data_IF_309842571293
#
_entry.id   IF_309842571293
#
_cell.length_a   1.000
_cell.length_b   1.000
_cell.length_c   1.000
_cell.angle_alpha   90.00
_cell.angle_beta   90.00
_cell.angle_gamma   90.00
#
_symmetry.space_group_name_H-M   'P 1'
#
loop_
_entity.id
_entity.type
_entity.pdbx_description
1 polymer ?
#
# COMPACT_ATOMS: atom_id res chain seq x y z
N UNK A 1 2.85 4.04 22.39
CA UNK A 1 2.95 3.07 21.25
C UNK A 1 1.57 3.42 20.50
N UNK A 2 1.54 3.94 19.16
CA UNK A 2 0.85 4.46 18.40
C UNK A 2 0.31 3.78 16.83
N UNK A 3 -0.69 3.48 16.72
CA UNK A 3 -0.52 2.88 14.98
C UNK A 3 -0.54 4.53 14.28
N UNK A 4 0.33 4.39 13.23
CA UNK A 4 0.41 5.43 12.31
C UNK A 4 0.94 4.92 10.59
N UNK A 5 -0.17 5.72 9.57
CA UNK A 5 -0.05 5.32 7.99
C UNK A 5 -0.04 6.87 7.37
N UNK A 6 1.03 6.65 6.99
CA UNK A 6 1.60 7.55 5.77
C UNK A 6 1.82 6.85 4.41
N UNK A 7 0.61 7.79 3.63
CA UNK A 7 1.13 7.12 2.19
C UNK A 7 0.02 8.19 1.03
N UNK A 8 -0.28 7.72 0.13
CA UNK A 8 -0.54 8.34 -1.37
C UNK A 8 -1.09 7.19 -2.11
N UNK A 9 -2.06 7.63 -2.92
CA UNK A 9 -2.57 6.34 -3.99
C UNK A 9 -2.86 7.24 -5.16
N UNK A 10 -3.47 6.37 -6.26
CA UNK A 10 -3.69 6.80 -7.32
C UNK A 10 -5.21 7.95 -7.77
N UNK A 11 -5.54 7.79 -5.80
CA UNK A 11 -6.79 9.20 -5.31
C UNK A 11 -6.40 10.69 -5.05
N UNK A 12 -5.03 10.40 -4.34
CA UNK A 12 -4.25 11.56 -4.04
C UNK A 12 -3.02 11.82 -4.81
N UNK A 13 -2.54 11.44 -5.59
CA UNK A 13 -1.31 12.26 -6.47
C UNK A 13 -1.41 11.10 -7.82
N UNK A 14 -0.78 12.32 -8.73
CA UNK A 14 -1.13 11.74 -10.22
C UNK A 14 0.30 11.00 -10.67
N UNK A 15 0.37 10.31 -11.47
CA UNK A 15 1.52 8.91 -11.49
C UNK A 15 2.85 9.37 -11.47
N UNK A 16 3.08 10.86 -12.19
CA UNK A 16 4.38 10.97 -12.19
C UNK A 16 4.66 11.25 -10.40
N UNK A 17 3.84 11.94 -9.94
CA UNK A 17 4.61 11.66 -8.36
C UNK A 17 4.28 10.63 -7.58
N UNK A 18 3.53 9.74 -8.06
CA UNK A 18 3.72 7.85 -7.44
C UNK A 18 4.97 6.88 -7.87
N UNK A 19 5.46 7.21 -8.98
CA UNK A 19 6.91 6.98 -9.55
C UNK A 19 7.94 7.37 -8.49
N UNK A 20 8.08 8.56 -8.63
CA UNK A 20 8.95 8.93 -7.37
C UNK A 20 9.10 8.38 -6.00
N UNK A 21 7.80 8.10 -5.82
CA UNK A 21 7.71 7.34 -4.10
C UNK A 21 7.67 5.65 -4.10
N UNK A 22 7.60 5.45 -5.22
CA UNK A 22 7.70 3.91 -5.17
C UNK A 22 9.47 3.52 -4.36
N UNK A 23 8.91 2.32 -3.65
CA UNK A 23 10.16 1.31 -2.74
C UNK A 23 10.15 0.39 -3.61
N UNK A 24 11.71 0.19 -4.63
CA UNK A 24 11.99 -0.73 -5.49
C UNK A 24 12.05 -2.00 -4.02
N UNK A 25 11.86 -3.04 -4.51
CA UNK A 25 12.01 -3.97 -3.76
C UNK A 25 13.29 -5.06 -2.95
N UNK A 26 14.26 -4.41 -4.20
CA UNK A 26 15.89 -4.77 -3.74
C UNK A 26 16.37 -3.16 -2.73
N UNK A 27 15.19 -2.21 -2.73
CA UNK A 27 15.68 -1.13 -1.90
C UNK A 27 14.75 -1.08 -0.65
N UNK A 28 13.92 -1.75 -0.34
CA UNK A 28 12.83 -1.63 0.59
C UNK A 28 13.03 -2.45 2.26
N UNK A 29 14.35 -3.19 1.95
CA UNK A 29 15.21 -3.46 3.09
C UNK A 29 16.26 -1.77 3.86
N UNK A 30 16.78 -1.31 3.19
CA UNK A 30 17.54 -0.32 3.68
C UNK A 30 16.11 0.74 4.35
N UNK A 31 15.61 0.86 3.38
CA UNK A 31 13.94 1.34 4.10
C UNK A 31 13.75 1.49 4.58
N UNK A 32 13.56 -0.16 5.36
CA UNK A 32 12.61 -0.52 6.90
C UNK A 32 13.42 -0.32 8.01
N UNK A 33 15.03 -0.61 7.61
CA UNK A 33 16.25 -0.32 8.62
C UNK A 33 16.32 1.26 9.06
N UNK A 34 16.41 1.98 8.11
CA UNK A 34 16.14 3.15 8.60
C UNK A 34 14.94 3.82 9.33
N UNK A 35 14.10 3.48 9.13
CA UNK A 35 12.84 3.56 9.51
C UNK A 35 12.91 3.26 11.14
N UNK A 36 12.92 1.47 11.48
CA UNK A 36 13.20 1.51 12.19
C UNK A 36 14.03 1.25 13.33
N UNK A 37 15.63 2.33 12.81
CA UNK A 37 16.81 2.71 13.59
C UNK A 37 16.50 4.02 14.07
N UNK A 38 15.15 4.55 13.80
CA UNK A 38 14.36 6.02 14.67
C UNK A 38 14.30 5.30 15.88
N UNK A 39 14.27 6.82 16.47
CA UNK A 39 14.07 6.32 18.27
C UNK A 39 11.94 6.64 17.87
N UNK A 40 11.47 7.09 16.78
CA UNK A 40 10.17 7.20 17.05
C UNK A 40 9.37 5.60 16.75
N UNK A 41 9.79 5.14 15.60
CA UNK A 41 9.60 3.92 15.11
C UNK A 41 10.10 2.63 15.35
N UNK A 42 8.64 1.80 16.21
CA UNK A 42 9.17 0.69 16.47
C UNK A 42 8.93 -1.04 15.68
N UNK A 43 8.09 -0.64 14.59
CA UNK A 43 7.74 -1.63 13.85
C UNK A 43 7.07 -0.39 12.39
N UNK A 44 7.52 -1.39 11.42
CA UNK A 44 7.37 -0.67 10.24
C UNK A 44 7.40 -1.74 9.05
N UNK A 45 6.16 -1.35 8.08
CA UNK A 45 5.57 -2.39 6.76
C UNK A 45 5.46 -1.39 5.72
N UNK A 46 6.36 -1.48 4.34
CA UNK A 46 5.93 -0.49 3.40
C UNK A 46 5.25 -1.44 2.32
N UNK A 47 3.96 -1.04 1.84
CA UNK A 47 3.50 -1.09 1.10
C UNK A 47 3.36 -0.54 -0.18
N UNK A 48 4.55 -0.75 -1.61
CA UNK A 48 4.64 -0.27 -2.59
C UNK A 48 3.86 -0.97 -3.75
N UNK A 49 3.07 -0.52 -4.49
CA UNK A 49 2.41 -0.85 -5.58
C UNK A 49 2.31 0.12 -7.01
N UNK A 50 2.11 -0.46 -7.75
CA UNK A 50 1.98 0.48 -8.70
C UNK A 50 0.50 1.67 -8.49
N UNK A 51 -0.18 1.78 -7.59
CA UNK A 51 -1.42 2.09 -7.41
C UNK A 51 -1.20 2.84 -5.75
N UNK A 52 -0.16 2.65 -5.09
CA UNK A 52 -0.16 3.11 -4.02
C UNK A 52 1.39 2.92 -3.22
N UNK A 53 1.69 4.09 -2.40
CA UNK A 53 2.89 3.69 -1.22
C UNK A 53 2.15 4.33 0.26
N UNK A 54 2.19 2.99 0.70
CA UNK A 54 1.82 3.35 2.14
C UNK A 54 2.65 2.34 3.20
N UNK A 55 3.20 3.48 3.77
CA UNK A 55 4.25 2.85 5.20
C UNK A 55 3.15 3.03 6.24
N UNK A 56 2.91 1.55 7.08
CA UNK A 56 2.37 1.58 8.05
C UNK A 56 3.74 1.76 8.97
N UNK A 57 3.36 2.34 10.47
CA UNK A 57 4.55 2.25 11.10
C UNK A 57 3.84 1.79 12.31
N UNK A 58 4.52 1.67 14.05
CA UNK A 58 4.20 0.93 14.98
C UNK A 58 5.07 2.56 15.56
N UNK A 59 4.54 3.97 16.26
CA UNK A 59 5.08 4.41 16.73
C UNK A 59 5.39 4.84 18.44
N UNK A 60 6.46 5.35 18.86
CA UNK A 60 6.77 5.65 20.31
C UNK A 60 5.77 6.35 20.99
N UNK A 61 5.30 6.38 21.98
CA UNK A 61 4.84 7.68 22.22
C UNK A 61 5.45 8.81 23.12
N UNK A 62 5.40 10.07 22.49
CA UNK A 62 6.15 11.37 22.59
C UNK A 62 6.74 11.81 21.30
N UNK A 63 6.65 11.03 20.40
CA UNK A 63 6.78 11.25 19.13
C UNK A 63 5.85 11.75 17.77
N UNK A 64 6.01 12.65 17.18
CA UNK A 64 4.76 13.37 16.15
C UNK A 64 5.07 11.54 15.12
N UNK A 65 4.39 10.53 14.96
CA UNK A 65 4.42 9.29 14.21
C UNK A 65 4.37 10.26 12.80
N UNK A 66 3.16 10.60 12.35
CA UNK A 66 2.80 10.97 11.27
C UNK A 66 4.17 11.94 10.32
N UNK A 67 4.78 13.09 11.30
CA UNK A 67 6.17 14.14 11.02
C UNK A 67 7.09 12.84 10.76
N UNK A 68 7.40 12.02 11.99
CA UNK A 68 8.99 11.17 11.62
C UNK A 68 8.33 10.65 10.00
N UNK A 69 7.52 9.98 9.90
CA UNK A 69 7.26 9.32 8.33
C UNK A 69 7.58 10.01 7.54
N UNK A 70 6.47 11.01 7.41
CA UNK A 70 6.75 12.26 6.04
C UNK A 70 8.29 12.47 5.73
N UNK A 71 8.97 13.19 6.98
CA UNK A 71 10.43 13.28 7.04
C UNK A 71 11.21 12.42 6.39
N UNK A 72 11.19 11.14 6.93
CA UNK A 72 11.80 9.91 6.43
C UNK A 72 11.20 9.82 4.81
N UNK A 73 9.95 9.94 4.53
CA UNK A 73 9.82 9.47 3.10
C UNK A 73 10.17 11.15 2.10
N UNK A 74 10.17 12.37 2.95
CA UNK A 74 11.10 13.11 2.28
C UNK A 74 12.80 12.94 1.97
N UNK A 75 13.32 12.46 2.70
CA UNK A 75 14.90 12.40 3.08
C UNK A 75 15.15 11.46 2.15
N UNK A 76 14.40 10.03 2.02
CA UNK A 76 14.73 9.11 1.46
C UNK A 76 14.46 9.43 -0.22
N UNK A 77 13.20 9.76 -0.48
CA UNK A 77 13.52 10.10 -1.81
C UNK A 77 13.90 11.51 -2.33
N UNK A 78 14.51 11.84 -1.13
CA UNK A 78 15.36 13.53 -1.84
C UNK A 78 13.81 14.52 -2.59
N UNK A 79 12.88 14.68 -1.78
CA UNK A 79 12.22 15.53 -2.41
C UNK A 79 12.02 16.43 -0.86
N UNK A 80 11.19 17.84 -1.53
CA UNK A 80 10.33 18.85 -0.78
C UNK A 80 9.71 18.21 0.23
N UNK A 81 10.00 18.23 1.65
CA UNK A 81 8.61 18.04 2.34
C UNK A 81 7.16 19.20 2.22
N UNK A 82 7.43 19.94 1.71
CA UNK A 82 6.38 20.88 1.65
C UNK A 82 5.41 20.62 0.17
N UNK A 83 6.48 20.14 -0.52
CA UNK A 83 5.34 19.63 -1.82
C UNK A 83 5.09 18.22 -2.03
N UNK A 84 5.67 17.25 -1.29
CA UNK A 84 4.68 16.42 -0.68
C UNK A 84 3.63 15.82 -0.06
N UNK A 85 3.74 16.68 1.07
CA UNK A 85 2.43 16.72 1.95
C UNK A 85 1.25 17.02 1.60
N UNK A 86 1.24 17.61 0.14
CA UNK A 86 -0.36 18.03 -0.54
C UNK A 86 -0.70 16.71 -1.25
N UNK A 87 0.37 15.57 -1.16
CA UNK A 87 -0.45 14.76 -1.61
C UNK A 87 -0.49 13.27 -0.62
N UNK A 88 -0.01 13.47 0.42
CA UNK A 88 -0.13 12.20 1.22
C UNK A 88 -1.35 12.18 1.74
N UNK A 89 -2.23 10.93 2.48
CA UNK A 89 -3.16 10.95 3.41
C UNK A 89 -2.25 10.29 4.45
N UNK A 90 -3.09 10.83 6.03
CA UNK A 90 -2.25 10.35 7.10
C UNK A 90 -3.70 9.89 7.43
N UNK A 91 -3.50 8.73 8.50
CA UNK A 91 -4.09 7.95 9.74
C UNK A 91 -3.28 7.85 11.23
N UNK A 92 -4.22 7.97 11.67
CA UNK A 92 -3.61 6.96 13.43
C UNK A 92 -4.61 6.17 13.91
N UNK A 93 -4.27 5.57 14.83
CA UNK A 93 -4.96 4.40 15.41
C UNK A 93 -5.71 3.09 14.98
N UNK A 94 -7.22 3.42 14.98
CA UNK A 94 -8.40 2.61 14.62
C UNK A 94 -8.43 2.88 12.72
N UNK A 95 -8.13 4.25 12.29
CA UNK A 95 -8.12 4.72 10.93
C UNK A 95 -7.04 3.95 10.49
N UNK A 96 -5.85 2.90 10.87
CA UNK A 96 -4.84 2.67 10.17
C UNK A 96 -5.52 1.45 9.82
N UNK A 97 -5.85 0.25 10.92
CA UNK A 97 -6.29 -0.76 11.24
C UNK A 97 -7.67 -0.96 9.78
N UNK A 98 -8.62 -0.08 9.91
CA UNK A 98 -9.24 0.30 8.61
C UNK A 98 -9.05 0.47 7.75
N UNK A 99 -8.31 1.20 7.17
CA UNK A 99 -7.42 1.21 6.18
C UNK A 99 -6.70 -0.09 5.56
N UNK A 100 -5.83 -0.59 6.14
CA UNK A 100 -5.32 -1.85 5.78
C UNK A 100 -6.48 -2.76 5.81
N UNK A 101 -7.57 -3.40 6.62
CA UNK A 101 -8.64 -4.04 6.21
C UNK A 101 -9.40 -3.75 4.70
N UNK A 102 -9.38 -2.38 4.52
CA UNK A 102 -9.61 -2.04 3.11
C UNK A 102 -9.15 -2.48 1.86
N UNK A 103 -8.12 -2.22 2.15
CA UNK A 103 -6.63 -2.58 1.55
C UNK A 103 -6.51 -3.68 0.93
N UNK A 104 -6.80 -4.80 1.83
CA UNK A 104 -6.49 -6.26 1.45
C UNK A 104 -8.14 -6.91 1.19
N UNK A 105 -8.56 -6.43 1.49
CA UNK A 105 -10.18 -6.67 1.24
C UNK A 105 -10.19 -6.12 -0.34
N UNK A 106 -9.43 -5.24 -1.03
CA UNK A 106 -9.73 -4.31 -2.45
C UNK A 106 -10.36 -3.56 -2.69
N UNK A 107 -11.27 -2.89 -1.47
CA UNK A 107 -12.15 -2.04 -1.24
C UNK A 107 -11.31 -0.51 -1.85
N UNK A 108 -10.48 -0.43 -1.23
CA UNK A 108 -9.87 0.46 -1.85
C UNK A 108 -8.75 0.50 -2.82
N UNK A 109 -8.66 -0.42 -3.82
CA UNK A 109 -8.14 -0.38 -5.28
C UNK A 109 -8.80 0.36 -6.40
N UNK A 110 -7.66 0.85 -7.54
CA UNK A 110 -8.40 1.19 -8.38
C UNK A 110 -9.56 0.29 -9.27
N UNK A 111 -8.97 -0.65 -9.32
CA UNK A 111 -10.31 -1.88 -9.58
C UNK A 111 -10.48 -2.34 -8.26
N UNK A 112 -11.83 -2.71 -7.99
CA UNK A 112 -12.55 -3.05 -6.78
C UNK A 112 -12.28 -4.45 -7.19
N UNK A 113 -11.85 -5.37 -5.93
CA UNK A 113 -11.81 -6.77 -6.36
C UNK A 113 -10.58 -7.39 -6.55
N UNK A 114 -9.93 -6.81 -7.53
CA UNK A 114 -8.50 -7.22 -7.65
C UNK A 114 -7.87 -8.16 -7.02
N UNK A 115 -7.73 -9.21 -7.24
CA UNK A 115 -7.07 -10.86 -6.77
C UNK A 115 -6.00 -10.33 -6.05
N UNK A 116 -4.96 -9.89 -6.73
CA UNK A 116 -3.51 -9.85 -6.25
C UNK A 116 -3.36 -8.75 -5.22
N UNK A 117 -4.05 -7.80 -4.64
CA UNK A 117 -3.69 -7.14 -3.99
C UNK A 117 -3.48 -7.71 -2.16
N UNK A 118 -4.54 -8.60 -1.79
CA UNK A 118 -3.85 -9.68 -0.44
C UNK A 118 -2.29 -10.34 -1.06
N UNK A 119 -2.28 -10.68 -1.88
CA UNK A 119 -1.03 -11.11 -2.26
C UNK A 119 0.14 -9.82 -1.99
N UNK A 120 -0.13 -9.25 -2.54
CA UNK A 120 1.23 -7.92 -2.59
C UNK A 120 1.32 -7.40 -0.90
N UNK A 121 0.32 -7.20 -0.69
CA UNK A 121 0.28 -6.72 0.98
C UNK A 121 0.83 -7.97 1.81
N UNK A 122 0.84 -9.10 1.65
CA UNK A 122 1.26 -10.52 2.34
C UNK A 122 2.82 -10.47 2.02
N UNK A 123 3.12 -10.40 0.82
CA UNK A 123 4.81 -10.11 0.23
C UNK A 123 5.42 -8.68 0.94
N UNK A 124 4.70 -8.15 1.02
CA UNK A 124 5.08 -6.33 1.80
C UNK A 124 5.26 -6.74 3.68
N UNK A 125 4.66 -7.53 3.87
CA UNK A 125 4.74 -7.98 5.50
C UNK A 125 5.04 -9.17 5.42
N UNK A 126 5.82 -10.14 4.59
CA UNK A 126 6.90 -11.29 4.73
C UNK A 126 8.19 -10.70 4.93
N UNK A 127 8.81 -9.86 3.30
CA UNK A 127 9.59 -9.32 3.82
C UNK A 127 9.38 -8.01 4.83
N UNK A 128 8.89 -7.17 5.20
CA UNK A 128 9.36 -6.75 6.69
C UNK A 128 9.23 -7.54 7.87
N UNK A 129 8.84 -8.91 7.69
CA UNK A 129 9.45 -9.73 8.79
C UNK A 129 10.30 -9.91 8.53
N UNK A 130 10.62 -10.60 7.49
CA UNK A 130 12.14 -11.12 7.39
C UNK A 130 13.21 -10.16 7.46
N UNK A 131 13.24 -9.28 7.43
CA UNK A 131 13.92 -7.76 7.75
C UNK A 131 13.71 -7.32 8.93
N UNK A 132 13.30 -8.16 10.19
CA UNK A 132 12.96 -7.52 11.44
C UNK A 132 12.57 -6.51 11.85
N UNK A 133 11.62 -6.01 11.13
CA UNK A 133 10.94 -4.47 11.00
C UNK A 133 9.81 -4.55 11.33
N UNK A 134 9.20 -6.25 11.94
CA UNK A 134 8.03 -6.11 12.66
C UNK A 134 8.52 -6.38 14.20
N UNK A 135 7.12 -6.62 14.70
CA UNK A 135 6.82 -6.71 16.12
C UNK A 135 5.85 -7.17 16.29
N UNK A 136 5.23 -7.77 17.64
CA UNK A 136 3.86 -8.19 18.21
C UNK A 136 2.70 -7.69 17.81
N UNK A 137 2.79 -6.18 17.61
CA UNK A 137 1.47 -5.50 16.65
C UNK A 137 1.23 -5.70 15.80
N UNK A 138 2.62 -5.64 14.50
CA UNK A 138 1.75 -5.33 13.11
C UNK A 138 2.03 -7.58 13.02
N UNK A 139 2.56 -8.22 13.76
CA UNK A 139 2.69 -9.78 13.70
C UNK A 139 1.15 -10.24 13.30
N UNK A 140 0.28 -9.46 14.33
CA UNK A 140 -0.92 -9.80 15.26
C UNK A 140 -1.94 -9.18 14.06
N UNK A 141 -1.51 -7.44 13.98
CA UNK A 141 -2.87 -7.07 13.20
C UNK A 141 -2.76 -7.46 11.61
N UNK A 142 -1.57 -7.94 11.07
CA UNK A 142 -1.19 -8.46 9.54
C UNK A 142 -2.12 -9.71 9.35
N UNK A 143 -1.56 -10.40 10.24
CA UNK A 143 -2.30 -12.03 10.26
C UNK A 143 -4.01 -12.12 10.27
N UNK A 144 -4.84 -11.07 10.95
CA UNK A 144 -5.95 -10.89 10.99
C UNK A 144 -6.62 -9.75 9.83
N UNK A 145 -5.51 -9.32 9.35
CA UNK A 145 -5.88 -8.45 8.13
C UNK A 145 -5.89 -9.51 6.62
N UNK A 146 -5.31 -10.17 6.94
CA UNK A 146 -5.52 -11.45 5.70
C UNK A 146 -6.65 -12.29 5.68
N UNK A 147 -6.96 -12.54 7.31
CA UNK A 147 -8.11 -13.35 7.24
C UNK A 147 -9.27 -12.28 6.96
N UNK A 148 -9.38 -11.12 7.21
CA UNK A 148 -10.54 -9.97 6.60
C UNK A 148 -10.45 -10.15 5.62
N UNK A 149 -9.43 -10.04 4.93
CA UNK A 149 -9.06 -10.27 3.33
C UNK A 149 -10.02 -11.54 2.07
N UNK A 150 -9.89 -12.65 3.22
CA UNK A 150 -10.37 -13.73 2.86
C UNK A 150 -11.88 -13.82 2.67
N UNK A 151 -12.54 -13.46 4.10
CA UNK A 151 -13.60 -13.21 4.35
C UNK A 151 -14.58 -12.51 3.43
N UNK A 152 -14.03 -11.03 3.29
CA UNK A 152 -14.18 -10.19 2.28
C UNK A 152 -14.77 -10.95 0.83
N UNK A 153 -13.73 -11.82 0.33
CA UNK A 153 -13.69 -12.56 -0.82
C UNK A 153 -14.73 -13.53 -1.08
N UNK A 154 -14.94 -14.49 -0.20
CA UNK A 154 -15.45 -15.73 -0.15
C UNK A 154 -17.09 -15.62 0.61
N UNK A 155 -17.33 -14.80 1.13
CA UNK A 155 -18.39 -14.47 2.14
C UNK A 155 -19.35 -12.99 1.11
N UNK A 156 -18.78 -12.33 0.25
CA UNK A 156 -19.76 -11.45 -0.37
C UNK A 156 -18.97 -11.61 -2.43
N UNK A 157 -20.16 -11.34 -2.99
CA UNK A 157 -19.49 -11.03 -4.68
C UNK A 157 -18.68 -10.13 -4.90
N UNK A 158 -17.50 -9.79 -4.26
CA UNK A 158 -16.11 -9.26 -4.72
C UNK A 158 -15.44 -10.03 -5.22
N UNK A 159 -15.45 -11.44 -4.75
CA UNK A 159 -14.52 -12.48 -5.10
C UNK A 159 -15.09 -13.07 -6.07
N UNK A 160 -15.73 -12.81 -6.70
CA UNK A 160 -16.71 -13.97 -7.81
C UNK A 160 -16.28 -13.26 -9.42
N UNK A 161 -15.96 -11.84 -9.30
CA UNK A 161 -15.65 -11.39 -10.60
C UNK A 161 -13.68 -11.17 -10.73
N UNK A 162 -12.85 -11.46 -11.19
CA UNK A 162 -11.93 -11.67 -11.39
C UNK A 162 -11.98 -10.24 -12.56
N UNK A 163 -11.87 -9.05 -11.59
CA UNK A 163 -11.78 -7.73 -12.46
C UNK A 163 -10.21 -7.25 -11.99
N UNK A 164 -9.65 -7.74 -12.99
CA UNK A 164 -7.94 -6.62 -13.17
C UNK A 164 -7.57 -5.57 -13.51
N UNK A 165 -6.81 -4.89 -13.51
CA UNK A 165 -6.25 -3.87 -15.07
C UNK A 165 -6.09 -4.39 -16.17
N UNK A 166 -5.50 -5.28 -16.32
CA UNK A 166 -5.43 -6.40 -17.51
C UNK A 166 -7.33 -6.45 -18.19
N UNK A 167 -8.05 -7.13 -17.57
CA UNK A 167 -9.37 -6.90 -18.23
C UNK A 167 -10.21 -5.53 -17.76
N UNK A 168 -9.90 -4.32 -17.38
CA UNK A 168 -10.26 -3.38 -17.45
C UNK A 168 -9.49 -2.74 -18.81
N UNK A 169 -8.48 -3.24 -19.14
CA UNK A 169 -7.60 -2.41 -20.19
C UNK A 169 -8.10 -3.27 -21.61
N UNK A 170 -8.83 -4.25 -21.53
CA UNK A 170 -9.60 -5.51 -22.47
C UNK A 170 -10.79 -5.00 -22.86
N UNK A 171 -11.95 -4.37 -21.71
CA UNK A 171 -12.96 -3.93 -21.70
C UNK A 171 -13.23 -2.30 -22.56
N UNK A 172 -11.76 -1.84 -21.53
CA UNK A 172 -11.87 -0.01 -22.69
C UNK A 172 -11.57 0.05 -24.19
N UNK A 173 -10.75 -1.68 -24.50
CA UNK A 173 -10.40 -1.52 -25.95
C UNK A 173 -11.51 -2.04 -26.99
N UNK A 174 -12.71 -3.20 -25.99
CA UNK A 174 -13.59 -3.26 -26.60
C UNK A 174 -14.59 -2.04 -27.09
N UNK A 175 -14.89 -0.98 -26.24
CA UNK A 175 -15.71 0.21 -26.00
C UNK A 175 -15.22 0.88 -27.26
N UNK A 176 -13.58 1.16 -26.92
CA UNK A 176 -13.02 1.90 -28.64
C UNK A 176 -12.96 0.91 -29.83
N UNK A 177 -13.08 0.04 -30.01
CA UNK A 177 -12.91 -0.75 -31.70
C UNK A 177 -14.43 -1.45 -31.65
N UNK A 178 -15.61 -1.84 -30.93
CA UNK A 178 -16.35 -2.67 -31.42
C UNK A 178 -16.36 -4.04 -30.73
N UNK A 179 -15.47 -4.67 -31.82
CA UNK A 179 -14.95 -6.10 -32.01
C UNK A 179 -13.23 -5.71 -31.96
N UNK A 180 -12.57 -7.15 -30.96
CA UNK A 180 -11.19 -7.15 -31.24
C UNK A 180 -10.64 -8.22 -32.40
N UNK A 181 -11.81 -9.13 -32.93
CA UNK A 181 -11.61 -10.36 -33.54
C UNK A 181 -10.96 -9.93 -34.85
N UNK A 182 -9.70 -10.23 -35.08
CA UNK A 182 -9.30 -9.80 -36.31
C UNK A 182 -7.75 -9.00 -36.44
N UNK A 183 -7.67 -8.45 -35.03
CA UNK A 183 -6.78 -7.16 -34.82
C UNK A 183 -5.43 -8.00 -34.06
N UNK A 184 -4.67 -7.15 -34.56
CA UNK A 184 -3.24 -7.32 -33.79
C UNK A 184 -2.99 -6.99 -32.30
N UNK A 185 -2.36 -7.33 -31.64
CA UNK A 185 -2.24 -6.97 -30.02
C UNK A 185 -0.87 -6.94 -30.09
N UNK A 186 -0.26 -5.99 -29.79
CA UNK A 186 1.37 -5.82 -29.08
C UNK A 186 1.37 -5.54 -27.66
N UNK A 187 1.99 -6.52 -27.48
CA UNK A 187 2.41 -6.57 -25.58
C UNK A 187 3.59 -6.33 -25.62
#
# INVERSE_FOLDING_TARGET
>A
MHLTLVGLSHKTAPVEIREKLTFPANTQEHALARLTDSEAVSEAVIVSTCNRTAIYCVTQAGFDGPAAVIDFMADYHNLDRNDLVRYLYVSEGEAVVRHLFRVVASLDSMVLGEAQILGQVKEAYDHAMSNSSTGRIFNKLFRQSFEVGKRVRTETEIGENAVSISYAAVELAKRVFDNLEGRTVLI
#
